data_IF_894514530316
#
_entry.id   IF_894514530316
#
_cell.length_a   1.000
_cell.length_b   1.000
_cell.length_c   1.000
_cell.angle_alpha   90.00
_cell.angle_beta   90.00
_cell.angle_gamma   90.00
#
_symmetry.space_group_name_H-M   'P 1'
#
loop_
_entity.id
_entity.type
_entity.pdbx_description
1 polymer ?
#
# COMPACT_ATOMS: atom_id res chain seq x y z
N UNK A 1 16.42 42.61 66.58
CA UNK A 1 16.12 41.98 66.49
C UNK A 1 15.65 41.46 65.23
N UNK A 2 15.96 41.03 63.95
CA UNK A 2 15.92 40.96 62.77
C UNK A 2 15.16 39.07 62.75
N UNK A 3 14.03 38.78 62.84
CA UNK A 3 13.47 37.28 62.69
C UNK A 3 13.84 37.18 61.08
N UNK A 4 14.52 35.67 60.71
CA UNK A 4 14.67 34.93 59.32
C UNK A 4 13.38 34.26 59.77
N UNK A 5 12.82 34.50 58.51
CA UNK A 5 11.60 33.37 58.43
C UNK A 5 12.04 32.07 57.33
N UNK A 6 12.06 31.31 57.63
CA UNK A 6 12.44 29.96 57.01
C UNK A 6 11.04 29.76 55.81
N UNK A 7 11.33 30.29 54.73
CA UNK A 7 10.64 29.37 53.76
C UNK A 7 10.98 27.54 53.19
N UNK A 8 9.49 26.84 53.00
CA UNK A 8 9.40 25.90 53.09
C UNK A 8 10.35 25.45 51.72
N UNK A 9 10.64 24.12 52.02
CA UNK A 9 11.56 23.68 50.76
C UNK A 9 10.89 22.86 49.60
N UNK A 10 11.28 23.66 48.06
CA UNK A 10 10.33 23.12 46.88
C UNK A 10 11.18 21.46 46.74
N UNK A 11 10.28 20.28 46.99
CA UNK A 11 10.51 19.46 46.53
C UNK A 11 11.07 19.36 45.44
N UNK A 12 12.28 18.48 44.74
CA UNK A 12 12.29 18.28 43.87
C UNK A 12 11.87 17.04 43.20
N UNK A 13 10.81 16.61 42.40
CA UNK A 13 10.05 15.97 42.02
C UNK A 13 11.12 15.00 40.71
N UNK A 14 11.90 13.75 41.48
CA UNK A 14 12.78 13.22 40.61
C UNK A 14 11.82 12.89 39.34
N UNK A 15 12.02 13.41 38.15
CA UNK A 15 11.37 12.57 36.96
C UNK A 15 12.45 11.70 36.58
N UNK A 16 12.08 10.64 36.98
CA UNK A 16 12.90 9.16 35.82
C UNK A 16 12.40 9.68 34.75
N UNK A 17 13.30 10.34 33.64
CA UNK A 17 12.80 10.25 32.48
C UNK A 17 13.51 9.07 31.92
N UNK A 18 12.12 7.76 31.79
CA UNK A 18 12.50 6.17 30.89
C UNK A 18 11.64 6.86 29.73
N UNK A 19 12.41 7.32 28.60
CA UNK A 19 11.86 7.67 27.68
C UNK A 19 11.43 6.82 26.68
N UNK A 20 10.37 6.02 27.12
CA UNK A 20 9.60 5.40 26.19
C UNK A 20 8.78 6.44 25.92
N UNK A 21 8.81 6.00 24.09
CA UNK A 21 7.79 6.96 23.37
C UNK A 21 6.58 6.42 23.44
N UNK A 22 5.77 7.47 23.93
CA UNK A 22 4.27 6.78 24.53
C UNK A 22 3.25 6.70 22.96
N UNK A 23 3.57 6.47 22.03
CA UNK A 23 3.50 6.30 20.82
C UNK A 23 3.52 4.83 20.67
N UNK A 24 2.70 4.15 21.31
CA UNK A 24 1.95 2.63 20.78
C UNK A 24 0.94 2.86 20.04
N UNK A 25 0.79 2.31 18.52
CA UNK A 25 0.04 2.34 17.76
C UNK A 25 -1.37 1.27 17.81
N UNK A 26 -2.05 1.94 17.93
CA UNK A 26 -3.44 0.98 18.01
C UNK A 26 -3.11 -0.58 17.31
N UNK A 27 -3.13 -1.58 18.16
CA UNK A 27 -3.27 -3.13 17.51
C UNK A 27 -3.98 -3.95 16.06
N UNK A 28 -4.94 -2.94 16.07
CA UNK A 28 -6.04 -3.43 15.25
C UNK A 28 -5.67 -2.48 13.69
N UNK A 29 -4.88 -1.31 13.82
CA UNK A 29 -4.35 -0.27 12.72
C UNK A 29 -2.72 -1.07 12.37
N UNK A 30 -2.82 -1.37 13.04
CA UNK A 30 -0.86 -2.47 12.92
C UNK A 30 -1.29 -3.40 11.96
N UNK A 31 -2.82 -4.31 12.43
CA UNK A 31 -2.57 -5.27 11.73
C UNK A 31 -3.33 -5.23 10.53
N UNK A 32 -4.10 -3.88 10.37
CA UNK A 32 -4.35 -3.11 8.93
C UNK A 32 -3.35 -2.79 7.71
N UNK A 33 -2.52 -2.29 8.44
CA UNK A 33 -1.06 -1.56 7.73
C UNK A 33 -0.18 -2.84 7.29
N UNK A 34 -0.26 -4.08 8.54
CA UNK A 34 0.49 -5.47 7.76
C UNK A 34 -0.58 -6.05 6.64
N UNK A 35 -1.37 -5.75 6.55
CA UNK A 35 -3.07 -6.62 6.01
C UNK A 35 -2.89 -5.81 4.21
N UNK A 36 -2.71 -4.73 4.36
CA UNK A 36 -2.26 -3.85 3.28
C UNK A 36 -0.98 -3.85 2.83
N UNK A 37 0.11 -4.11 3.16
CA UNK A 37 1.59 -4.55 2.90
C UNK A 37 1.49 -5.69 2.31
N UNK A 38 0.55 -6.78 3.10
CA UNK A 38 0.87 -8.26 2.25
C UNK A 38 0.12 -8.01 1.05
N UNK A 39 -0.84 -6.95 0.74
CA UNK A 39 -1.32 -6.56 -0.37
C UNK A 39 -0.26 -6.03 -1.45
N UNK A 40 0.30 -5.10 -1.48
CA UNK A 40 1.02 -4.50 -2.30
C UNK A 40 2.27 -5.71 -2.06
N UNK A 41 2.85 -6.02 -1.68
CA UNK A 41 3.77 -7.23 -2.04
C UNK A 41 3.30 -8.08 -2.96
N UNK A 42 2.28 -8.89 -2.59
CA UNK A 42 1.53 -9.77 -3.46
C UNK A 42 1.32 -9.11 -5.11
N UNK A 43 0.69 -7.59 -5.46
CA UNK A 43 0.68 -7.11 -6.51
C UNK A 43 2.36 -6.51 -6.87
N UNK A 44 3.49 -6.58 -6.14
CA UNK A 44 4.75 -6.13 -6.73
C UNK A 44 5.10 -7.37 -7.56
N UNK A 45 4.53 -8.62 -6.84
CA UNK A 45 5.48 -9.32 -7.35
C UNK A 45 4.68 -10.24 -8.76
N UNK A 46 3.23 -10.19 -8.56
CA UNK A 46 2.14 -10.06 -9.38
C UNK A 46 2.74 -9.74 -10.70
N UNK A 47 2.55 -8.33 -10.75
CA UNK A 47 2.90 -7.22 -11.61
C UNK A 47 4.14 -7.11 -12.56
N UNK A 48 5.20 -7.72 -11.87
CA UNK A 48 6.66 -7.87 -11.94
C UNK A 48 6.96 -9.00 -12.86
N UNK A 49 6.27 -10.24 -12.49
CA UNK A 49 5.52 -11.30 -13.48
C UNK A 49 5.25 -10.98 -14.83
N UNK A 50 4.17 -10.11 -15.04
CA UNK A 50 2.95 -9.97 -15.90
C UNK A 50 3.91 -9.25 -16.84
N UNK A 51 4.81 -8.24 -16.47
CA UNK A 51 5.78 -7.46 -16.78
C UNK A 51 6.47 -8.18 -18.01
N UNK A 52 7.35 -8.92 -17.18
CA UNK A 52 8.56 -9.42 -17.71
C UNK A 52 7.87 -10.66 -19.18
N UNK A 53 6.64 -11.11 -18.60
CA UNK A 53 5.84 -11.92 -19.66
C UNK A 53 5.51 -11.49 -20.87
N UNK A 54 5.02 -9.96 -20.64
CA UNK A 54 4.55 -9.21 -21.73
C UNK A 54 5.90 -8.67 -22.41
N UNK A 55 7.38 -8.05 -21.80
CA UNK A 55 8.33 -8.44 -22.69
C UNK A 55 9.09 -9.48 -23.70
N UNK A 56 8.67 -10.35 -22.81
CA UNK A 56 8.92 -11.81 -23.66
C UNK A 56 8.12 -11.86 -25.11
N UNK A 57 7.15 -11.83 -24.90
CA UNK A 57 6.21 -11.64 -25.97
C UNK A 57 6.52 -10.41 -26.78
N UNK A 58 7.30 -9.37 -26.55
CA UNK A 58 7.55 -8.90 -27.71
C UNK A 58 6.26 -7.50 -27.17
N UNK A 59 5.35 -7.47 -26.75
CA UNK A 59 4.72 -6.18 -25.93
C UNK A 59 5.19 -4.98 -25.20
N UNK A 60 6.17 -4.32 -25.41
CA UNK A 60 6.94 -3.40 -24.97
C UNK A 60 6.47 -2.51 -23.97
N UNK A 61 5.35 -1.84 -24.83
CA UNK A 61 4.40 -0.79 -23.94
C UNK A 61 4.02 -1.28 -23.09
N UNK A 62 2.82 -2.38 -23.00
CA UNK A 62 2.47 -3.15 -21.33
C UNK A 62 3.22 -3.52 -20.61
N UNK A 63 4.31 -4.13 -21.02
CA UNK A 63 5.90 -4.45 -19.89
C UNK A 63 6.38 -2.67 -19.77
N UNK A 64 6.64 -1.95 -19.92
CA UNK A 64 6.53 -1.04 -19.46
C UNK A 64 5.78 0.25 -18.27
N UNK A 65 4.55 -0.13 -18.69
CA UNK A 65 2.88 0.29 -18.28
C UNK A 65 3.57 -0.94 -16.63
N UNK A 66 2.99 -2.11 -17.03
CA UNK A 66 3.00 -2.45 -16.14
C UNK A 66 4.25 -3.21 -14.72
N UNK A 67 5.29 -2.80 -15.27
CA UNK A 67 6.74 -2.61 -14.62
C UNK A 67 6.58 -1.09 -13.78
N UNK A 68 6.21 -0.41 -14.11
CA UNK A 68 6.03 1.04 -13.52
C UNK A 68 5.24 0.70 -12.43
N UNK A 69 4.05 0.32 -12.62
CA UNK A 69 2.80 -0.22 -11.63
C UNK A 69 3.11 -0.83 -10.12
N UNK A 70 4.28 -2.08 -10.61
CA UNK A 70 5.06 -2.93 -9.65
C UNK A 70 6.38 -1.92 -8.94
N UNK A 71 6.86 -1.05 -9.16
CA UNK A 71 7.33 -0.34 -8.70
C UNK A 71 6.38 1.00 -7.90
N UNK A 72 5.11 1.48 -8.22
CA UNK A 72 4.53 1.93 -7.44
C UNK A 72 3.93 1.26 -6.69
N UNK A 73 3.32 -0.03 -6.90
CA UNK A 73 3.50 -0.57 -5.50
C UNK A 73 4.84 -0.87 -4.44
N UNK A 74 5.78 -0.34 -4.55
CA UNK A 74 6.69 -0.88 -4.10
C UNK A 74 6.59 0.37 -2.55
N UNK A 75 6.73 1.67 -3.80
CA UNK A 75 6.54 3.02 -3.08
C UNK A 75 5.25 2.70 -1.59
N UNK A 76 4.47 2.56 -1.95
CA UNK A 76 2.94 2.36 -1.12
C UNK A 76 3.61 1.15 0.04
N UNK A 77 4.41 0.12 -0.32
CA UNK A 77 4.75 -0.99 0.86
C UNK A 77 6.03 0.19 1.63
N UNK A 78 6.71 0.36 0.96
CA UNK A 78 7.73 1.69 1.44
C UNK A 78 7.07 2.24 2.75
N UNK A 79 6.12 3.30 2.39
CA UNK A 79 5.25 4.26 3.56
C UNK A 79 4.78 3.36 4.12
N UNK A 80 4.17 2.14 4.31
CA UNK A 80 3.23 1.35 5.28
C UNK A 80 4.37 0.48 6.32
N UNK A 81 5.61 0.18 5.98
CA UNK A 81 6.76 -0.60 6.21
C UNK A 81 7.46 1.07 7.55
N UNK A 82 7.23 2.28 7.01
CA UNK A 82 7.53 3.37 7.74
C UNK A 82 6.76 3.74 8.89
N UNK A 83 5.07 3.22 8.46
CA UNK A 83 4.03 3.75 9.20
C UNK A 83 4.20 2.48 10.52
N UNK A 84 3.88 1.44 9.81
CA UNK A 84 3.93 -0.11 10.81
C UNK A 84 5.42 0.70 11.84
N UNK A 85 6.29 0.75 11.46
CA UNK A 85 7.75 0.84 12.33
C UNK A 85 7.51 1.97 13.52
N UNK A 86 7.20 3.33 13.12
CA UNK A 86 6.15 4.78 13.49
C UNK A 86 5.93 4.03 14.46
N UNK A 87 5.29 3.43 14.20
CA UNK A 87 3.67 3.05 15.36
C UNK A 87 4.40 2.11 16.56
N UNK A 88 5.58 1.72 16.72
CA UNK A 88 6.32 0.22 17.29
C UNK A 88 6.01 -0.61 16.89
N UNK A 89 5.48 -0.76 15.66
CA UNK A 89 4.80 -2.43 14.84
C UNK A 89 6.20 -2.96 14.32
N UNK A 90 5.77 -4.32 13.46
CA UNK A 90 6.73 -5.14 13.25
C UNK A 90 6.57 -5.34 11.79
N UNK A 91 6.66 -4.76 10.86
CA UNK A 91 6.23 -5.04 9.26
C UNK A 91 6.93 -7.15 8.78
N UNK A 92 5.44 -7.23 8.49
CA UNK A 92 5.52 -8.87 7.92
C UNK A 92 5.93 -8.56 6.46
N UNK A 93 6.91 -8.90 6.13
CA UNK A 93 7.71 -8.69 4.53
C UNK A 93 6.87 -10.37 3.90
N UNK A 94 6.61 -11.27 4.75
CA UNK A 94 6.71 -13.05 4.32
C UNK A 94 5.83 -13.53 4.72
N UNK A 95 4.47 -12.01 4.55
CA UNK A 95 2.94 -13.04 3.68
C UNK A 95 2.62 -12.28 2.47
N UNK A 96 1.98 -13.16 2.26
CA UNK A 96 1.52 -12.72 0.62
C UNK A 96 -0.37 -13.52 0.41
N UNK A 97 -0.79 -12.71 -0.37
CA UNK A 97 -2.17 -13.67 -1.02
C UNK A 97 -1.81 -14.23 -2.06
N UNK A 98 -2.61 -14.74 -2.71
CA UNK A 98 -2.08 -16.04 -3.72
C UNK A 98 -1.86 -14.78 -4.80
N UNK A 99 -1.06 -15.27 -5.83
CA UNK A 99 -0.57 -14.72 -6.68
C UNK A 99 -0.96 -15.26 -7.74
N UNK A 100 -1.77 -14.83 -9.15
CA UNK A 100 -2.81 -15.46 -9.86
C UNK A 100 -1.89 -15.00 -11.04
N UNK A 101 -1.43 -15.52 -12.14
CA UNK A 101 -0.68 -15.38 -13.14
C UNK A 101 -1.61 -15.58 -14.41
N UNK A 102 -1.74 -14.50 -14.96
CA UNK A 102 -2.27 -14.83 -16.46
C UNK A 102 -1.42 -15.54 -17.57
N UNK A 103 -2.18 -16.60 -18.34
CA UNK A 103 -1.55 -16.76 -19.13
C UNK A 103 -1.30 -16.35 -20.69
N UNK A 104 -2.51 -15.20 -20.66
CA UNK A 104 -2.14 -13.99 -21.61
C UNK A 104 -2.85 -12.40 -21.09
N UNK A 105 -1.85 -11.34 -22.33
CA UNK A 105 -2.56 -10.46 -21.65
C UNK A 105 -3.86 -9.93 -21.03
N UNK A 106 -5.03 -10.62 -21.50
CA UNK A 106 -5.94 -10.54 -21.41
C UNK A 106 -6.44 -10.99 -19.75
N UNK A 107 -5.62 -12.50 -19.58
CA UNK A 107 -6.15 -12.86 -18.54
C UNK A 107 -5.30 -11.96 -17.17
N UNK A 108 -4.39 -11.64 -17.72
CA UNK A 108 -3.43 -10.87 -16.83
C UNK A 108 -4.44 -9.55 -16.35
N UNK A 109 -4.57 -8.51 -16.99
CA UNK A 109 -5.73 -7.72 -17.09
C UNK A 109 -6.51 -8.02 -16.15
N UNK A 110 -7.03 -9.19 -16.24
CA UNK A 110 -8.02 -9.66 -15.66
C UNK A 110 -7.72 -9.83 -13.83
N UNK A 111 -6.57 -10.60 -13.66
CA UNK A 111 -6.25 -11.12 -12.52
C UNK A 111 -5.84 -9.79 -11.35
N UNK A 112 -5.04 -8.61 -12.91
CA UNK A 112 -4.76 -7.52 -12.06
C UNK A 112 -5.55 -6.55 -11.36
N UNK A 113 -6.75 -6.67 -12.38
CA UNK A 113 -8.56 -5.71 -11.69
C UNK A 113 -8.71 -6.36 -10.62
N UNK A 114 -8.86 -7.78 -10.56
CA UNK A 114 -9.02 -8.15 -9.14
C UNK A 114 -8.18 -8.09 -7.75
N UNK A 115 -7.27 -7.90 -8.33
CA UNK A 115 -6.16 -7.15 -6.95
C UNK A 115 -6.62 -6.06 -6.85
N UNK A 116 -6.71 -5.54 -7.34
CA UNK A 116 -6.89 -3.60 -7.13
C UNK A 116 -8.55 -3.41 -6.94
N UNK A 117 -9.58 -4.02 -7.08
CA UNK A 117 -10.81 -3.83 -6.68
C UNK A 117 -11.14 -4.85 -4.95
N UNK A 118 -10.12 -5.72 -5.00
CA UNK A 118 -9.82 -6.45 -3.62
C UNK A 118 -8.93 -5.53 -2.45
N UNK A 119 -7.77 -4.51 -3.21
CA UNK A 119 -7.27 -3.44 -2.29
C UNK A 119 -7.95 -2.34 -2.24
N UNK A 120 -8.76 -1.80 -2.78
CA UNK A 120 -9.69 -1.02 -3.03
C UNK A 120 -10.99 -0.79 -1.44
N UNK A 121 -11.74 -2.06 -1.61
CA UNK A 121 -12.76 -2.91 -0.67
C UNK A 121 -12.02 -2.90 0.64
N UNK A 122 -10.89 -3.44 1.00
CA UNK A 122 -10.26 -3.30 2.03
C UNK A 122 -9.47 -1.84 2.53
N UNK A 123 -8.79 -0.92 1.84
CA UNK A 123 -8.86 0.18 2.25
C UNK A 123 -10.18 0.84 2.85
N UNK A 124 -11.20 1.20 2.04
CA UNK A 124 -12.09 1.73 2.53
C UNK A 124 -12.41 1.14 4.20
N UNK A 125 -12.73 0.24 4.34
CA UNK A 125 -12.86 -0.30 5.72
C UNK A 125 -11.37 -0.54 6.40
N UNK A 126 -10.29 -0.38 6.10
CA UNK A 126 -9.31 0.61 7.37
C UNK A 126 -9.51 1.81 7.32
N UNK A 127 -9.48 2.47 6.10
CA UNK A 127 -9.72 3.77 6.24
C UNK A 127 -10.65 4.45 7.48
N UNK A 128 -12.12 3.71 8.00
CA UNK A 128 -12.76 3.61 8.90
C UNK A 128 -12.36 3.22 10.16
N UNK A 129 -11.40 1.90 10.72
CA UNK A 129 -11.00 1.37 11.74
C UNK A 129 -9.90 2.42 11.64
N UNK A 130 -9.05 3.00 10.94
CA UNK A 130 -7.87 4.30 11.65
C UNK A 130 -9.19 5.08 11.99
N UNK A 131 -9.57 5.95 11.63
CA UNK A 131 -10.48 6.69 11.70
C UNK A 131 -11.34 6.67 13.33
N UNK A 132 -11.91 5.77 13.59
CA UNK A 132 -12.66 5.36 14.70
C UNK A 132 -11.71 5.31 15.95
N UNK A 133 -10.48 4.73 16.18
CA UNK A 133 -9.06 5.06 16.97
C UNK A 133 -8.50 6.04 17.50
N UNK A 134 -8.99 7.37 16.28
CA UNK A 134 -8.24 8.90 15.96
C UNK A 134 -6.51 8.49 15.13
N UNK A 135 -6.53 7.55 14.45
CA UNK A 135 -5.56 7.45 13.76
C UNK A 135 -5.53 7.87 12.82
N UNK A 136 -5.40 9.09 12.75
CA UNK A 136 -5.26 9.87 10.99
C UNK A 136 -4.33 10.04 10.32
N UNK A 137 -3.19 9.30 10.94
CA UNK A 137 -1.76 9.39 9.84
C UNK A 137 -2.22 8.36 9.51
N UNK A 138 -2.51 7.29 9.38
CA UNK A 138 -2.48 5.80 9.09
C UNK A 138 -4.15 5.75 7.91
N UNK A 139 -4.79 6.72 8.71
CA UNK A 139 -6.39 6.48 8.02
C UNK A 139 -5.34 7.16 6.58
N UNK A 140 -4.84 8.78 6.52
CA UNK A 140 -4.49 9.66 5.37
C UNK A 140 -3.87 8.41 4.58
N UNK A 141 -2.78 8.01 4.90
CA UNK A 141 -2.27 6.62 4.09
C UNK A 141 -3.05 5.90 3.33
N UNK A 142 -3.65 5.07 3.90
CA UNK A 142 -4.81 4.47 3.56
C UNK A 142 -5.78 5.57 1.50
N UNK A 143 -6.24 6.51 2.53
CA UNK A 143 -7.04 7.83 1.76
C UNK A 143 -6.11 7.44 0.55
N UNK A 144 -4.72 8.33 0.45
CA UNK A 144 -3.46 8.18 -0.18
C UNK A 144 -3.76 7.13 -1.25
N UNK A 145 -3.17 5.61 -0.35
CA UNK A 145 -3.09 4.50 -1.47
C UNK A 145 -4.73 4.47 -2.28
N UNK A 146 -5.76 4.77 -1.51
CA UNK A 146 -6.75 4.14 -2.24
C UNK A 146 -7.02 4.63 -3.78
N UNK A 147 -6.48 5.92 -3.85
CA UNK A 147 -6.76 7.17 -4.75
C UNK A 147 -5.75 6.25 -5.78
N UNK A 148 -4.50 6.27 -5.97
CA UNK A 148 -4.07 5.40 -6.26
C UNK A 148 -4.30 4.34 -7.20
N UNK A 149 -4.85 3.23 -6.35
CA UNK A 149 -5.53 2.05 -6.61
C UNK A 149 -6.78 2.47 -7.62
N UNK A 150 -7.83 3.58 -7.22
CA UNK A 150 -8.64 3.73 -8.11
C UNK A 150 -8.38 4.02 -9.45
N UNK A 151 -7.56 4.96 -9.45
CA UNK A 151 -6.28 4.77 -10.89
C UNK A 151 -6.18 4.10 -11.59
N UNK A 152 -5.48 2.87 -11.05
CA UNK A 152 -4.86 1.63 -11.60
C UNK A 152 -6.28 1.04 -12.08
N UNK A 153 -7.64 0.60 -11.62
CA UNK A 153 -8.70 0.40 -11.81
C UNK A 153 -9.16 0.68 -13.43
N UNK A 154 -9.29 2.37 -13.30
CA UNK A 154 -9.72 3.02 -14.42
C UNK A 154 -8.93 2.70 -15.64
N UNK A 155 -7.31 2.36 -15.28
CA UNK A 155 -6.43 2.04 -16.68
C UNK A 155 -7.15 0.92 -17.30
N UNK A 156 -7.24 -0.53 -16.44
CA UNK A 156 -7.33 -1.92 -16.39
C UNK A 156 -8.59 -2.23 -17.13
N UNK A 157 -9.71 -1.21 -16.29
CA UNK A 157 -11.34 -1.45 -17.01
C UNK A 157 -11.03 -0.78 -18.80
N UNK A 158 -10.31 0.27 -18.60
CA UNK A 158 -10.42 0.98 -20.46
C UNK A 158 -9.15 -0.32 -21.11
N UNK A 159 -8.40 -0.78 -20.61
CA UNK A 159 -7.65 -2.01 -21.21
C UNK A 159 -8.52 -3.20 -21.99
N UNK A 160 -9.35 -3.56 -21.03
CA UNK A 160 -10.25 -4.28 -21.15
C UNK A 160 -11.38 -4.17 -21.94
N UNK A 161 -11.97 -2.77 -21.74
CA UNK A 161 -12.93 -2.05 -22.84
C UNK A 161 -11.99 -2.58 -24.46
N UNK A 162 -11.29 -1.26 -24.31
CA UNK A 162 -10.59 -1.35 -25.25
C UNK A 162 -10.53 -2.89 -26.38
N UNK A 163 -10.00 -3.92 -25.77
CA UNK A 163 -10.16 -5.31 -26.12
C UNK A 163 -11.42 -6.05 -26.41
N UNK A 164 -12.43 -5.84 -25.70
CA UNK A 164 -13.62 -5.52 -25.95
C UNK A 164 -14.44 -5.28 -27.26
N UNK A 165 -13.76 -4.46 -27.71
CA UNK A 165 -14.40 -2.86 -29.20
C UNK A 165 -13.66 -3.55 -30.23
N UNK A 166 -12.36 -3.67 -29.96
CA UNK A 166 -11.31 -4.05 -31.45
C UNK A 166 -10.70 -5.52 -31.75
N UNK A 167 -10.79 -6.63 -30.86
CA UNK A 167 -10.69 -7.28 -30.08
C UNK A 167 -9.06 -7.26 -29.98
N UNK A 168 -9.02 -8.48 -29.22
CA UNK A 168 -7.58 -8.94 -28.65
C UNK A 168 -6.08 -8.43 -29.61
N UNK A 169 -6.25 -9.51 -30.72
CA UNK A 169 -5.08 -9.36 -32.14
C UNK A 169 -5.11 -7.92 -32.08
N UNK A 170 -5.97 -7.04 -32.68
CA UNK A 170 -5.85 -5.60 -33.01
C UNK A 170 -5.06 -4.18 -31.88
N UNK A 171 -5.58 -5.08 -30.70
CA UNK A 171 -4.93 -4.23 -29.46
C UNK A 171 -3.98 -4.67 -29.40
N UNK A 172 -3.23 -5.67 -29.29
CA UNK A 172 -2.17 -6.30 -29.19
C UNK A 172 -0.72 -5.54 -29.86
N UNK A 173 -1.13 -5.71 -31.18
CA UNK A 173 -0.57 -4.83 -32.59
C UNK A 173 -0.31 -3.21 -31.97
N UNK A 174 -0.96 -2.81 -31.48
CA UNK A 174 -0.62 -1.20 -30.91
C UNK A 174 0.72 -1.20 -29.69
N UNK A 175 0.77 -2.40 -29.29
CA UNK A 175 1.53 -2.68 -27.96
C UNK A 175 3.23 -2.83 -28.45
N UNK A 176 3.36 -3.22 -29.38
CA UNK A 176 4.73 -3.24 -29.76
C UNK A 176 5.51 -2.06 -30.00
N UNK A 177 6.41 -1.72 -29.91
CA UNK A 177 7.47 -0.47 -30.36
C UNK A 177 7.98 -0.37 -31.29
N UNK A 178 7.90 0.69 -32.17
CA UNK A 178 8.33 0.96 -33.65
C UNK A 178 9.32 1.05 -33.68
#
# INVERSE_FOLDING_TARGET
MLGFVCQPGYSFISDSANGESDVKGDSKVIECLNTVLKAELTAINQYFLHAEMCENWGYEKLAKHTRKESIEEMVHAEKLMERILYLDGTPNMSDYFKINIGANVEQQFKNDLQVEYDAVKRLNDFIVIAGNVGDYGSRQLFESILKDEEEHIDYLEAQLHAIGEMGIQNYLSQQLEE
#
